data_IF_801868118267
#
_entry.id   IF_801868118267
#
_cell.length_a   1.000
_cell.length_b   1.000
_cell.length_c   1.000
_cell.angle_alpha   90.00
_cell.angle_beta   90.00
_cell.angle_gamma   90.00
#
_symmetry.space_group_name_H-M   'P 1'
#
loop_
_entity.id
_entity.type
_entity.pdbx_description
1 polymer ?
#
# COMPACT_ATOMS: atom_id res chain seq x y z
N UNK A 1 -4.59 -18.41 7.11
CA UNK A 1 -3.66 -18.37 8.15
C UNK A 1 -3.84 -17.13 8.88
N UNK A 2 -4.49 -16.75 10.76
CA UNK A 2 -4.34 -15.57 11.33
C UNK A 2 -3.36 -14.49 11.51
N UNK A 3 -3.12 -13.49 10.89
CA UNK A 3 -3.15 -12.39 11.40
C UNK A 3 -3.13 -12.13 12.91
N UNK A 4 -2.72 -12.13 13.84
CA UNK A 4 -3.19 -11.75 15.36
C UNK A 4 -1.55 -10.70 15.75
N UNK A 5 -2.15 -9.93 16.10
CA UNK A 5 -1.16 -8.73 17.00
C UNK A 5 -0.93 -7.85 16.34
N UNK A 6 -2.00 -6.55 16.47
CA UNK A 6 -1.13 -4.91 16.98
C UNK A 6 -1.43 -4.29 18.27
N UNK A 7 -0.05 -4.64 19.17
CA UNK A 7 -0.67 -3.52 19.98
C UNK A 7 0.50 -2.95 19.74
N UNK A 8 0.61 -1.96 19.23
CA UNK A 8 1.95 -1.02 19.60
C UNK A 8 1.54 0.33 20.86
N UNK A 9 2.12 0.23 21.85
CA UNK A 9 2.34 1.30 22.69
C UNK A 9 3.16 2.66 21.96
N UNK A 10 2.89 3.84 21.76
CA UNK A 10 3.83 4.97 21.29
C UNK A 10 3.22 5.10 19.59
N UNK A 11 1.75 5.39 19.54
CA UNK A 11 1.51 5.91 18.53
C UNK A 11 1.80 5.92 16.58
N UNK A 12 2.25 4.57 16.37
CA UNK A 12 2.90 4.15 15.28
C UNK A 12 1.95 3.43 15.23
N UNK A 13 1.37 3.54 14.12
CA UNK A 13 0.58 2.45 13.60
C UNK A 13 1.11 1.52 12.28
N UNK A 14 1.33 0.56 12.25
CA UNK A 14 2.80 -0.36 11.13
C UNK A 14 1.60 -0.90 10.38
N UNK A 15 1.02 -0.56 9.48
CA UNK A 15 0.62 -1.46 8.73
C UNK A 15 1.46 -2.38 7.32
N UNK A 16 1.43 -3.33 7.55
CA UNK A 16 2.12 -3.89 6.33
C UNK A 16 0.74 -5.12 6.03
N UNK A 17 0.37 -5.38 4.99
CA UNK A 17 -0.10 -6.27 3.93
C UNK A 17 0.01 -6.01 2.60
N UNK A 18 0.55 -7.04 1.76
CA UNK A 18 0.18 -6.93 -0.23
C UNK A 18 -0.47 -7.22 -0.36
N UNK A 19 -1.83 -6.68 -1.04
CA UNK A 19 -3.01 -7.37 -1.96
C UNK A 19 -3.26 -6.74 -3.15
N UNK A 20 -3.74 -7.82 -4.08
CA UNK A 20 -3.75 -6.92 -5.39
C UNK A 20 -4.81 -5.92 -5.51
N UNK A 21 -5.07 -4.77 -6.04
CA UNK A 21 -6.53 -3.78 -6.80
C UNK A 21 -6.75 -4.49 -7.71
N UNK A 22 -8.14 -4.02 -8.16
CA UNK A 22 -9.01 -4.31 -9.44
C UNK A 22 -8.68 -3.73 -10.18
N UNK A 23 -8.45 -3.45 -11.47
CA UNK A 23 -7.75 -2.91 -12.64
C UNK A 23 -8.70 -1.12 -12.77
N UNK A 24 -7.69 -0.07 -12.09
CA UNK A 24 -7.81 0.91 -13.90
C UNK A 24 -6.52 0.71 -14.26
N UNK A 25 -6.46 1.92 -15.12
CA UNK A 25 -5.25 1.50 -16.37
C UNK A 25 -3.88 1.42 -15.43
N UNK A 26 -2.99 0.44 -14.76
CA UNK A 26 -1.79 0.37 -14.41
C UNK A 26 -1.28 0.19 -15.64
N UNK A 27 -0.11 1.14 -15.62
CA UNK A 27 1.01 0.42 -16.93
C UNK A 27 1.30 -0.75 -16.60
N UNK A 28 1.11 -1.65 -17.15
CA UNK A 28 1.69 -2.90 -16.87
C UNK A 28 2.50 -2.82 -16.90
N UNK A 29 3.58 -3.54 -16.04
CA UNK A 29 5.11 -4.02 -16.52
C UNK A 29 4.97 -5.08 -17.47
N UNK A 30 5.23 -4.31 -18.88
CA UNK A 30 5.37 -5.04 -20.06
C UNK A 30 6.04 -6.57 -19.87
N UNK A 31 5.12 -7.39 -19.65
CA UNK A 31 6.31 -9.14 -19.39
C UNK A 31 6.49 -9.32 -20.84
N UNK A 32 8.05 -8.40 -20.35
CA UNK A 32 9.36 -8.60 -21.35
C UNK A 32 10.66 -7.74 -20.79
N UNK A 33 11.72 -8.73 -19.85
CA UNK A 33 11.70 -9.86 -19.92
C UNK A 33 12.79 -10.54 -19.17
N UNK A 34 12.82 -11.79 -19.48
CA UNK A 34 14.08 -12.63 -18.56
C UNK A 34 14.00 -13.18 -17.15
N UNK A 35 13.74 -14.32 -17.52
CA UNK A 35 13.62 -15.35 -16.01
C UNK A 35 13.20 -15.26 -14.99
N UNK A 36 11.58 -15.37 -15.23
CA UNK A 36 10.99 -15.85 -14.10
C UNK A 36 9.50 -16.25 -14.25
N UNK A 37 9.40 -17.83 -14.61
CA UNK A 37 7.88 -18.43 -15.05
C UNK A 37 7.14 -18.00 -14.57
N UNK A 38 6.12 -17.71 -15.40
CA UNK A 38 4.76 -17.56 -14.93
C UNK A 38 4.10 -18.13 -14.24
N UNK A 39 3.05 -17.36 -13.49
CA UNK A 39 2.43 -18.16 -12.51
C UNK A 39 1.30 -19.69 -13.21
N UNK A 40 1.32 -19.94 -14.41
CA UNK A 40 0.71 -20.72 -14.92
C UNK A 40 0.86 -22.22 -14.36
N UNK A 41 1.63 -22.24 -13.50
CA UNK A 41 2.28 -23.73 -13.14
C UNK A 41 1.38 -23.96 -11.91
N UNK A 42 0.87 -22.97 -11.35
CA UNK A 42 0.29 -22.70 -10.32
C UNK A 42 -1.16 -22.65 -10.31
N UNK A 43 -1.50 -22.57 -11.72
CA UNK A 43 -3.09 -21.53 -11.51
C UNK A 43 -3.88 -22.60 -11.02
N UNK A 44 -4.15 -24.08 -11.79
CA UNK A 44 -5.14 -24.69 -11.33
C UNK A 44 -4.98 -24.98 -9.94
N UNK A 45 -3.95 -24.69 -9.23
CA UNK A 45 -3.86 -25.22 -7.60
C UNK A 45 -3.83 -23.79 -6.69
N UNK A 46 -4.34 -22.77 -7.57
CA UNK A 46 -4.84 -21.95 -6.40
C UNK A 46 -6.35 -21.21 -6.73
N UNK A 47 -6.91 -21.73 -5.52
CA UNK A 47 -8.23 -21.22 -5.16
C UNK A 47 -8.45 -20.60 -4.30
N UNK A 48 -8.75 -18.87 -4.91
CA UNK A 48 -9.29 -18.10 -3.91
C UNK A 48 -10.69 -17.61 -3.42
N UNK A 49 -10.80 -17.49 -2.42
CA UNK A 49 -12.16 -16.56 -2.11
C UNK A 49 -12.07 -15.25 -1.32
N UNK A 50 -12.83 -14.47 -2.20
CA UNK A 50 -13.24 -13.40 -1.07
C UNK A 50 -12.37 -13.71 0.12
N UNK A 51 -11.73 -12.39 0.55
CA UNK A 51 -11.42 -12.48 2.14
C UNK A 51 -12.62 -11.97 2.97
N UNK A 52 -12.98 -12.61 3.81
CA UNK A 52 -14.10 -11.91 5.38
C UNK A 52 -13.69 -10.58 5.83
N UNK A 53 -12.45 -10.09 5.25
CA UNK A 53 -12.55 -8.73 5.73
C UNK A 53 -11.95 -7.86 4.54
N UNK A 54 -12.22 -6.61 5.14
CA UNK A 54 -12.68 -5.20 4.09
C UNK A 54 -11.28 -4.47 4.66
N UNK A 55 -10.39 -4.47 3.75
CA UNK A 55 -9.40 -3.62 4.24
C UNK A 55 -9.65 -2.04 4.17
N UNK A 56 -10.35 -1.53 3.59
CA UNK A 56 -10.31 -0.22 3.49
C UNK A 56 -10.77 -0.10 4.64
N UNK A 57 -12.30 -0.38 5.50
CA UNK A 57 -13.07 -0.52 6.61
C UNK A 57 -12.10 -0.28 7.79
N UNK A 58 -10.74 -1.14 7.80
CA UNK A 58 -9.60 -1.61 8.97
C UNK A 58 -8.81 -0.41 9.06
N UNK A 59 -8.26 -0.29 7.40
CA UNK A 59 -7.61 1.06 7.44
C UNK A 59 -8.05 2.40 7.82
N UNK A 60 -9.39 2.52 7.51
CA UNK A 60 -10.09 3.64 7.69
C UNK A 60 -10.73 3.84 9.30
N UNK A 61 -10.70 2.55 10.18
CA UNK A 61 -11.14 2.88 11.32
C UNK A 61 -9.75 3.19 12.04
N UNK A 62 -8.50 2.67 12.03
CA UNK A 62 -7.62 2.94 12.53
C UNK A 62 -6.70 4.33 12.42
N UNK A 63 -7.13 4.35 10.74
CA UNK A 63 -6.49 6.56 10.86
C UNK A 63 -7.55 7.35 11.49
N UNK A 64 -8.67 7.06 11.81
CA UNK A 64 -9.61 7.80 12.94
C UNK A 64 -9.13 8.24 13.89
N UNK A 65 -8.41 7.13 14.14
CA UNK A 65 -7.69 7.33 15.84
C UNK A 65 -5.85 7.93 16.08
N UNK A 66 -5.57 7.18 14.68
CA UNK A 66 -4.50 7.73 14.57
C UNK A 66 -3.72 9.25 14.80
N UNK A 67 -2.38 9.63 14.63
CA UNK A 67 -1.82 10.82 14.95
C UNK A 67 -0.56 10.40 13.35
N UNK A 68 -0.55 9.26 12.64
CA UNK A 68 0.39 9.35 11.96
C UNK A 68 0.15 8.00 11.67
N UNK A 69 0.36 7.96 9.88
CA UNK A 69 0.49 6.72 9.50
C UNK A 69 1.30 7.15 8.35
N UNK A 70 1.87 5.34 8.02
CA UNK A 70 2.73 5.40 7.27
C UNK A 70 2.29 3.80 6.27
N UNK A 71 2.46 4.25 4.71
CA UNK A 71 2.08 3.67 3.78
C UNK A 71 3.05 2.96 3.29
N UNK A 72 2.93 1.93 3.22
CA UNK A 72 4.68 1.06 2.64
C UNK A 72 3.85 -0.05 1.40
N UNK A 73 4.55 1.03 0.68
CA UNK A 73 4.21 -0.15 -1.02
C UNK A 73 2.99 0.82 -1.66
N UNK A 74 2.95 2.45 -1.92
CA UNK A 74 1.91 2.73 -2.28
C UNK A 74 1.44 2.93 -3.24
N UNK A 75 2.13 2.24 -4.06
CA UNK A 75 1.72 1.66 -5.83
C UNK A 75 1.90 3.58 -6.31
N UNK A 76 0.88 3.70 -7.13
CA UNK A 76 0.11 4.47 -7.75
C UNK A 76 -0.30 6.17 -6.97
N UNK A 77 -0.79 5.43 -5.45
CA UNK A 77 -1.31 5.93 -4.75
C UNK A 77 -2.67 6.09 -4.35
N UNK A 78 -3.46 5.74 -5.38
CA UNK A 78 -5.15 5.56 -5.57
C UNK A 78 -5.83 5.08 -4.70
N UNK A 79 -5.48 3.74 -3.87
CA UNK A 79 -6.13 3.34 -2.72
C UNK A 79 -6.12 4.28 -1.46
N UNK A 80 -4.70 4.47 -0.79
CA UNK A 80 -4.38 5.66 0.17
C UNK A 80 -5.20 7.32 -0.27
N UNK A 81 -5.63 7.54 -1.61
CA UNK A 81 -6.40 8.78 -1.59
C UNK A 81 -7.73 8.49 -1.75
N UNK A 82 -8.53 7.12 -1.60
CA UNK A 82 -9.73 6.58 -1.57
C UNK A 82 -9.69 6.84 -0.32
N UNK A 83 -8.67 6.27 1.04
CA UNK A 83 -8.86 6.31 2.11
C UNK A 83 -8.57 7.67 2.69
N UNK A 84 -8.37 8.42 2.12
CA UNK A 84 -8.11 9.87 2.59
C UNK A 84 -9.53 10.76 2.36
N UNK A 85 -9.99 10.77 1.36
CA UNK A 85 -11.32 10.70 0.84
C UNK A 85 -12.36 10.56 1.67
N UNK A 86 -11.91 9.65 2.55
CA UNK A 86 -13.55 9.37 3.31
C UNK A 86 -13.04 9.60 5.03
N UNK A 87 -11.64 10.18 5.01
CA UNK A 87 -11.59 10.94 6.48
C UNK A 87 -12.37 11.80 7.15
N UNK A 88 -12.22 12.73 5.63
CA UNK A 88 -12.72 14.24 5.90
C UNK A 88 -11.51 14.69 6.45
N UNK A 89 -12.08 16.30 7.71
CA UNK A 89 -11.21 17.52 8.00
C UNK A 89 -9.99 16.87 8.91
N UNK A 90 -10.54 15.52 9.27
CA UNK A 90 -9.16 15.31 10.33
C UNK A 90 -8.82 14.05 10.08
N UNK A 91 -7.76 14.50 8.95
CA UNK A 91 -6.46 13.43 8.30
C UNK A 91 -5.68 13.88 9.00
N UNK A 92 -5.08 12.26 9.63
CA UNK A 92 -3.66 12.20 10.65
C UNK A 92 -2.36 12.84 9.62
N UNK A 93 -1.30 12.94 9.85
CA UNK A 93 -0.06 13.19 9.27
C UNK A 93 0.29 11.71 8.81
N UNK A 94 0.96 11.70 7.12
CA UNK A 94 0.82 10.88 6.60
C UNK A 94 1.99 10.69 5.77
N UNK A 95 2.81 10.02 5.61
CA UNK A 95 4.16 9.43 4.71
C UNK A 95 4.09 8.00 3.77
N UNK A 96 4.37 7.82 2.81
CA UNK A 96 4.26 7.05 1.80
C UNK A 96 5.46 6.48 1.48
N UNK A 97 5.88 5.23 1.20
CA UNK A 97 7.33 5.05 0.57
C UNK A 97 6.59 3.72 -0.74
N UNK A 98 7.77 3.78 -1.75
CA UNK A 98 7.35 3.32 -3.48
C UNK A 98 8.77 2.52 -3.60
N UNK A 99 8.69 1.46 -3.91
CA UNK A 99 10.04 0.89 -4.28
C UNK A 99 10.50 0.33 -5.31
N UNK A 100 8.95 0.90 -6.44
CA UNK A 100 9.14 0.50 -7.95
C UNK A 100 9.66 1.84 -8.69
N UNK A 101 10.64 1.90 -8.83
CA UNK A 101 10.70 3.10 -9.94
C UNK A 101 9.76 3.78 -10.84
N UNK A 102 9.30 3.34 -11.71
CA UNK A 102 7.88 3.32 -12.31
C UNK A 102 7.07 4.30 -11.59
N UNK A 103 6.50 3.83 -10.57
CA UNK A 103 5.51 4.10 -9.64
C UNK A 103 5.86 5.28 -8.99
N UNK A 104 6.74 5.87 -8.39
CA UNK A 104 7.85 6.90 -7.66
C UNK A 104 7.19 8.19 -8.32
N UNK A 105 7.42 8.47 -9.08
CA UNK A 105 7.09 9.87 -9.93
C UNK A 105 5.16 9.76 -10.11
N UNK A 106 4.53 8.85 -10.14
CA UNK A 106 3.36 8.79 -10.35
C UNK A 106 2.29 9.35 -8.85
N UNK A 107 2.69 8.10 -7.51
CA UNK A 107 2.36 8.25 -6.44
C UNK A 107 2.81 9.89 -5.94
N UNK A 108 4.04 10.10 -6.24
CA UNK A 108 4.60 11.84 -5.95
C UNK A 108 3.62 12.54 -6.53
N UNK A 109 3.06 12.55 -7.75
CA UNK A 109 2.28 13.93 -8.40
C UNK A 109 0.55 13.17 -7.64
N UNK A 110 0.41 12.27 -7.74
CA UNK A 110 -1.36 11.99 -6.84
C UNK A 110 -1.15 12.26 -5.42
N UNK A 111 -0.22 11.95 -4.83
CA UNK A 111 -0.70 12.14 -3.47
C UNK A 111 0.23 13.89 -3.04
N UNK A 112 0.62 14.30 -3.71
CA UNK A 112 1.04 15.92 -3.31
C UNK A 112 -0.34 16.90 -2.84
N UNK A 113 -1.37 16.81 -3.68
CA UNK A 113 -2.92 17.03 -3.30
C UNK A 113 -2.68 16.90 -2.16
N UNK A 114 -2.67 15.75 -1.34
CA UNK A 114 -3.11 15.48 -0.19
C UNK A 114 -1.78 15.89 0.91
N UNK A 115 -0.92 16.37 0.57
CA UNK A 115 0.18 16.89 1.72
C UNK A 115 1.12 15.05 2.06
N UNK A 116 0.87 14.32 1.21
CA UNK A 116 1.43 12.98 1.46
C UNK A 116 2.69 12.87 0.98
N UNK A 117 3.97 13.12 1.63
CA UNK A 117 5.37 12.85 0.93
C UNK A 117 5.93 11.27 0.73
N UNK A 118 5.79 11.08 -0.73
CA UNK A 118 6.17 9.80 -0.71
C UNK A 118 7.85 9.44 -0.84
N UNK A 119 8.71 9.16 -0.10
CA UNK A 119 9.65 8.30 -0.17
C UNK A 119 10.19 7.21 -1.03
N UNK A 120 11.04 6.64 -1.87
CA UNK A 120 11.29 6.05 -2.53
C UNK A 120 12.57 4.77 -1.48
N UNK A 121 11.72 3.60 -1.55
CA UNK A 121 12.38 2.71 -0.58
C UNK A 121 12.74 1.64 -1.31
N UNK A 122 14.28 0.89 -0.95
CA UNK A 122 14.65 -0.06 -1.00
C UNK A 122 14.62 -0.88 -0.05
N UNK A 123 13.80 -2.15 -0.29
CA UNK A 123 14.14 -3.32 1.04
C UNK A 123 15.19 -3.65 0.94
N UNK A 124 16.22 -4.13 0.14
CA UNK A 124 17.66 -4.55 0.26
C UNK A 124 18.62 -3.25 0.32
N UNK A 125 18.35 -2.80 0.96
CA UNK A 125 19.25 -1.34 0.75
C UNK A 125 19.37 -1.45 2.13
N UNK A 126 18.54 -1.49 3.10
CA UNK A 126 18.86 -1.64 4.83
C UNK A 126 18.87 0.15 5.41
N UNK A 127 17.92 0.57 4.25
CA UNK A 127 18.03 2.25 4.71
C UNK A 127 16.57 2.03 5.65
N UNK A 128 16.58 3.26 6.51
CA UNK A 128 15.93 3.87 7.31
C UNK A 128 14.24 4.15 7.13
N UNK A 129 13.35 3.51 7.14
CA UNK A 129 12.50 3.95 6.34
C UNK A 129 11.35 4.62 7.66
N UNK A 130 11.15 6.19 6.88
CA UNK A 130 10.76 7.44 8.12
C UNK A 130 9.23 6.92 8.78
#
# INVERSE_FOLDING_TARGET
MKAKELVGLAGLLRLTLWLTPKAGPLVPPSCASDHGGGFASIADRVSSSEPDWDFDAHCLAAMRSARRVLDLGTGGGERLIAIIEQLGPDVPEIWATEGWEPNIPVATENLKGYGVEVRACDAESGDTIP
#
